data_IF_678676073070
#
_entry.id   IF_678676073070
#
_cell.length_a   1.000
_cell.length_b   1.000
_cell.length_c   1.000
_cell.angle_alpha   90.00
_cell.angle_beta   90.00
_cell.angle_gamma   90.00
#
_symmetry.space_group_name_H-M   'P 1'
#
loop_
_entity.id
_entity.type
_entity.pdbx_description
1 polymer ?
#
# COMPACT_ATOMS: atom_id res chain seq x y z
N UNK A 1 7.01 15.47 -0.97
CA UNK A 1 6.41 14.58 -1.11
C UNK A 1 7.33 13.28 -1.31
N UNK A 2 8.71 13.31 -2.34
CA UNK A 2 8.92 12.06 -1.60
C UNK A 2 9.48 11.73 -0.91
N UNK A 3 9.57 12.25 0.40
CA UNK A 3 10.17 12.06 1.72
C UNK A 3 9.10 10.75 2.01
N UNK A 4 7.48 10.94 1.96
CA UNK A 4 6.61 10.89 2.58
C UNK A 4 6.29 8.83 1.93
N UNK A 5 6.87 8.93 0.22
CA UNK A 5 6.93 8.37 -0.21
C UNK A 5 8.19 7.15 0.30
N UNK A 6 8.92 7.51 0.35
CA UNK A 6 10.13 6.87 1.19
C UNK A 6 9.68 6.23 2.40
N UNK A 7 9.20 6.94 3.33
CA UNK A 7 8.44 6.64 4.62
C UNK A 7 7.39 5.35 4.65
N UNK A 8 6.53 5.49 3.24
CA UNK A 8 5.75 5.00 3.24
C UNK A 8 5.91 2.85 2.51
N UNK A 9 7.09 3.69 1.24
CA UNK A 9 7.95 2.36 0.95
C UNK A 9 8.64 1.45 2.22
N UNK A 10 9.37 2.03 2.92
CA UNK A 10 10.35 1.48 4.12
C UNK A 10 9.53 0.74 4.98
N UNK A 11 8.77 1.43 5.48
CA UNK A 11 7.71 0.97 6.36
C UNK A 11 6.74 -0.43 5.99
N UNK A 12 6.58 -0.31 4.62
CA UNK A 12 5.72 -1.43 4.23
C UNK A 12 6.76 -2.54 4.20
N UNK A 13 7.85 -2.73 3.69
CA UNK A 13 8.83 -3.28 3.52
C UNK A 13 9.58 -3.83 4.76
N UNK A 14 9.31 -2.99 5.69
CA UNK A 14 9.72 -3.76 6.61
C UNK A 14 8.73 -4.30 7.82
N UNK A 15 7.35 -3.66 7.98
CA UNK A 15 6.25 -4.48 8.56
C UNK A 15 5.35 -5.28 7.81
N UNK A 16 5.31 -5.31 6.77
CA UNK A 16 4.46 -5.65 5.48
C UNK A 16 3.18 -5.33 5.40
N UNK A 17 3.12 -3.85 5.72
CA UNK A 17 1.88 -3.06 6.06
C UNK A 17 2.24 -1.43 6.96
N UNK A 18 1.61 -0.44 6.13
CA UNK A 18 1.67 0.79 5.87
C UNK A 18 0.37 1.59 6.56
N UNK A 19 -0.26 2.31 6.57
CA UNK A 19 -1.27 3.09 7.27
C UNK A 19 -0.74 4.42 7.01
N UNK A 20 -1.47 5.31 6.09
CA UNK A 20 -1.28 6.98 6.22
C UNK A 20 -2.74 7.43 6.03
N UNK A 21 -2.53 9.00 5.89
CA UNK A 21 -4.06 9.73 5.52
C UNK A 21 -3.47 10.33 3.72
N UNK A 22 -4.84 10.45 3.68
CA UNK A 22 -4.33 11.35 1.67
C UNK A 22 -5.65 12.24 2.52
N UNK A 23 -5.53 13.51 2.18
CA UNK A 23 -6.54 14.34 2.32
C UNK A 23 -7.48 14.57 3.07
N UNK A 24 -6.77 13.50 4.43
CA UNK A 24 -7.56 13.19 5.93
C UNK A 24 -8.11 12.18 5.82
N UNK A 25 -8.71 11.56 4.88
CA UNK A 25 -8.84 10.07 4.67
C UNK A 25 -8.29 8.79 4.04
N UNK A 26 -8.23 7.61 4.92
CA UNK A 26 -7.29 6.75 5.86
C UNK A 26 -7.31 5.55 4.15
N UNK A 27 -5.95 5.32 4.26
CA UNK A 27 -6.00 4.27 3.64
C UNK A 27 -4.57 3.05 4.59
N UNK A 28 -4.67 1.99 3.86
CA UNK A 28 -3.91 0.73 3.90
C UNK A 28 -3.45 0.34 3.18
N UNK A 29 -2.07 0.42 2.71
CA UNK A 29 -1.50 -0.65 2.11
C UNK A 29 -0.44 -2.05 2.44
N UNK A 30 -1.20 -2.90 2.50
CA UNK A 30 -0.60 -4.22 2.57
C UNK A 30 -0.14 -4.98 1.83
N UNK A 31 1.26 -6.55 2.15
CA UNK A 31 1.06 -7.29 1.37
C UNK A 31 -0.06 -8.59 2.05
N UNK A 32 -0.32 -8.85 0.71
CA UNK A 32 -1.13 -10.02 1.11
C UNK A 32 -0.47 -11.05 0.38
N UNK A 33 -0.16 -12.52 0.65
CA UNK A 33 -0.08 -13.90 0.17
C UNK A 33 -0.84 -14.75 -0.14
N UNK A 34 -1.43 -15.41 -1.63
CA UNK A 34 -1.80 -15.85 -1.86
C UNK A 34 -1.67 -17.06 -2.11
N UNK A 35 -2.16 -18.33 -1.46
CA UNK A 35 -1.53 -19.58 -1.45
C UNK A 35 -2.56 -20.51 -1.89
N UNK A 36 -2.24 -21.15 -3.20
CA UNK A 36 -3.51 -22.12 -3.48
C UNK A 36 -2.61 -23.69 -2.71
N UNK A 37 -3.28 -24.70 -2.98
CA UNK A 37 -3.02 -26.37 -3.03
C UNK A 37 -1.83 -26.91 -3.35
N UNK A 38 -1.45 -26.49 -4.65
CA UNK A 38 -1.13 -26.43 -5.88
C UNK A 38 0.30 -25.45 -5.97
N UNK A 39 0.70 -24.98 -4.54
CA UNK A 39 2.04 -24.85 -4.26
C UNK A 39 2.06 -23.09 -5.02
N UNK A 40 1.55 -22.84 -6.01
CA UNK A 40 1.66 -21.62 -6.68
C UNK A 40 1.58 -20.11 -5.55
N UNK A 41 2.16 -19.51 -5.09
CA UNK A 41 2.21 -18.79 -3.99
C UNK A 41 1.97 -17.25 -5.03
N UNK A 42 0.96 -16.34 -5.19
CA UNK A 42 1.24 -15.14 -5.23
C UNK A 42 1.23 -14.45 -4.28
N UNK A 43 2.02 -13.60 -4.53
CA UNK A 43 2.73 -11.91 -3.75
C UNK A 43 2.11 -11.02 -4.24
N UNK A 44 0.94 -10.12 -3.49
CA UNK A 44 0.04 -8.93 -4.35
C UNK A 44 0.38 -8.03 -3.00
N UNK A 45 0.53 -6.95 -3.53
CA UNK A 45 0.14 -5.32 -2.69
C UNK A 45 -1.40 -5.10 -2.95
N UNK A 46 -2.23 -5.03 -1.57
CA UNK A 46 -3.03 -4.08 -2.17
C UNK A 46 -3.42 -2.92 -1.14
N UNK A 47 -3.85 -1.82 -1.62
CA UNK A 47 -3.86 -0.69 -0.87
C UNK A 47 -5.65 -0.67 -1.18
N UNK A 48 -5.76 -0.30 0.39
CA UNK A 48 -7.33 -0.54 0.52
C UNK A 48 -7.67 0.86 1.37
N UNK A 49 -8.93 1.40 0.49
CA UNK A 49 -9.67 2.65 1.47
C UNK A 49 -10.60 2.13 2.45
N UNK A 50 -10.06 2.80 3.76
CA UNK A 50 -10.84 2.07 5.17
C UNK A 50 -11.48 3.06 5.40
N UNK A 51 -12.65 3.52 4.33
CA UNK A 51 -13.80 3.77 4.80
C UNK A 51 -14.77 3.18 3.76
N UNK A 52 -14.50 3.63 2.42
CA UNK A 52 -15.61 2.08 1.51
C UNK A 52 -14.72 1.07 1.32
N UNK A 53 -13.85 0.58 1.62
CA UNK A 53 -13.17 -0.84 1.82
C UNK A 53 -12.93 -1.31 0.24
N UNK A 54 -12.83 -0.25 -0.78
CA UNK A 54 -12.57 -0.74 -2.05
C UNK A 54 -10.81 -0.98 -1.65
N UNK A 55 -10.43 -1.81 -2.81
CA UNK A 55 -8.91 -2.30 -2.23
C UNK A 55 -8.24 -2.14 -4.53
N UNK A 56 -7.25 -1.84 -4.42
CA UNK A 56 -6.23 -1.78 -6.05
C UNK A 56 -5.12 -2.79 -5.70
N UNK A 57 -5.15 -3.71 -6.22
CA UNK A 57 -4.31 -4.82 -6.23
C UNK A 57 -2.87 -4.37 -6.84
N UNK A 58 -1.43 -4.55 -6.41
CA UNK A 58 -0.33 -4.05 -7.19
C UNK A 58 0.43 -5.94 -7.35
N UNK A 59 1.13 -6.08 -8.53
CA UNK A 59 1.92 -7.06 -8.36
C UNK A 59 3.31 -6.82 -7.41
N UNK A 60 3.94 -5.42 -7.34
CA UNK A 60 4.78 -5.41 -6.36
C UNK A 60 5.05 -3.84 -5.87
N UNK A 61 5.17 -3.64 -4.33
CA UNK A 61 5.36 -2.70 -3.84
C UNK A 61 5.66 -1.56 -4.94
N UNK A 62 6.65 -1.20 -5.48
CA UNK A 62 6.89 -0.29 -6.60
C UNK A 62 5.95 0.08 -7.53
N UNK A 63 4.99 -0.61 -7.91
CA UNK A 63 4.03 -0.36 -8.79
C UNK A 63 2.97 0.61 -7.83
N UNK A 64 2.63 -0.08 -6.44
CA UNK A 64 1.91 0.30 -5.04
C UNK A 64 2.73 2.02 -5.29
N UNK A 65 3.55 1.98 -4.95
CA UNK A 65 4.19 3.56 -4.28
C UNK A 65 4.38 4.62 -5.31
N UNK A 66 4.05 3.77 -6.82
CA UNK A 66 4.36 4.86 -8.14
C UNK A 66 2.76 5.03 -8.07
N UNK A 67 1.81 3.97 -7.85
CA UNK A 67 0.44 4.71 -7.95
C UNK A 67 -0.30 5.63 -7.13
N UNK A 68 0.27 5.65 -5.92
CA UNK A 68 0.18 6.58 -5.21
C UNK A 68 0.25 8.61 -4.72
N UNK A 69 1.94 7.88 -5.54
CA UNK A 69 3.05 9.33 -5.88
C UNK A 69 1.70 10.12 -7.01
N UNK A 70 0.97 9.25 -7.79
CA UNK A 70 0.74 9.45 -9.48
C UNK A 70 -1.05 10.49 -8.27
N UNK A 71 -1.63 9.57 -7.67
CA UNK A 71 -2.90 9.60 -7.62
C UNK A 71 -3.20 10.34 -5.98
N UNK A 72 -2.20 10.59 -5.24
CA UNK A 72 -2.44 11.18 -4.01
C UNK A 72 -1.31 12.27 -3.72
N UNK A 73 -1.72 13.10 -3.72
CA UNK A 73 -1.00 14.37 -3.65
C UNK A 73 -0.55 14.96 -1.95
N UNK A 74 -1.85 14.47 -1.25
CA UNK A 74 -2.16 15.23 0.34
C UNK A 74 -2.10 13.92 1.38
N UNK A 75 -0.61 13.42 1.04
CA UNK A 75 -0.18 12.05 2.08
C UNK A 75 0.23 12.94 3.13
N UNK A 76 -0.15 12.37 4.32
CA UNK A 76 0.15 12.90 5.81
C UNK A 76 0.22 11.06 6.76
N UNK A 77 -0.08 11.30 7.66
CA UNK A 77 0.30 10.90 9.23
C UNK A 77 1.23 9.28 8.98
N UNK A 78 2.17 9.04 8.11
CA UNK A 78 2.14 7.53 7.56
C UNK A 78 2.84 6.84 9.10
N UNK A 79 2.44 5.94 9.04
CA UNK A 79 2.42 5.59 10.45
C UNK A 79 3.41 3.84 10.09
#
# INVERSE_FOLDING_TARGET
MDQKLKVIQNTAQNKTWVSFLNNNHPYTLLHWSIGGMDSVKKDVWLLQDEVTFETEEFSTLELAVNWIKENMEQVTDVL
#
